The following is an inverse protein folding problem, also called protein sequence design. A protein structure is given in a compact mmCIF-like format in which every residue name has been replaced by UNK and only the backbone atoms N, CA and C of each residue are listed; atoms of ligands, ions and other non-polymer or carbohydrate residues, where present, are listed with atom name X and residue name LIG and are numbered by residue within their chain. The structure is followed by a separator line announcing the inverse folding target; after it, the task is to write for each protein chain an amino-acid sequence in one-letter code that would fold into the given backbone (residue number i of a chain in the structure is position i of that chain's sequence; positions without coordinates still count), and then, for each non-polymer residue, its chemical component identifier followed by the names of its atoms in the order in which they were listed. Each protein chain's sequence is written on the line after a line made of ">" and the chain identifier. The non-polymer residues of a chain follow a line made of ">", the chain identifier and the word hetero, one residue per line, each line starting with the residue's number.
data_IF_882241175117
#
_entry.id   IF_882241175117
#
_cell.length_a   1.000
_cell.length_b   1.000
_cell.length_c   1.000
_cell.angle_alpha   90.00
_cell.angle_beta   90.00
_cell.angle_gamma   90.00
#
_symmetry.space_group_name_H-M   'P 1'
#
loop_
_entity.id
_entity.type
_entity.pdbx_description
1 polymer ?
#
# COMPACT_ATOMS: atom_id res chain seq x y z
N UNK A 1 14.18 6.86 -0.18
CA UNK A 1 13.93 5.86 -0.56
C UNK A 1 12.31 5.80 -0.12
N UNK A 2 11.27 5.31 -1.01
CA UNK A 2 9.76 5.55 -1.45
C UNK A 2 8.78 5.37 0.07
N UNK A 3 8.37 6.37 1.00
CA UNK A 3 7.57 6.23 1.76
C UNK A 3 6.03 5.98 0.79
N UNK A 4 5.73 5.07 0.08
CA UNK A 4 4.78 5.09 -0.76
C UNK A 4 3.27 4.51 0.19
N UNK A 5 3.65 3.46 1.39
CA UNK A 5 2.76 3.30 1.94
C UNK A 5 3.03 3.69 3.53
N UNK A 6 1.68 4.12 4.10
CA UNK A 6 1.86 4.53 5.30
C UNK A 6 0.55 3.29 6.20
N UNK A 7 0.93 3.30 7.23
CA UNK A 7 -0.11 1.96 7.86
C UNK A 7 -0.30 2.68 9.71
N UNK A 8 -1.40 3.36 9.56
CA UNK A 8 -1.71 3.73 10.96
C UNK A 8 -2.61 2.92 11.32
N UNK A 9 -1.96 1.53 12.51
CA UNK A 9 -2.48 0.73 13.56
C UNK A 9 -3.35 1.17 14.46
N UNK A 10 -3.40 2.83 15.12
CA UNK A 10 -4.69 3.18 15.98
C UNK A 10 -5.60 3.55 15.00
N UNK A 11 -5.96 3.20 13.75
CA UNK A 11 -7.62 4.10 13.39
C UNK A 11 -8.04 2.70 13.48
N UNK A 12 -9.12 3.28 13.00
CA UNK A 12 -10.44 1.89 12.81
C UNK A 12 -10.64 1.55 11.08
N UNK A 13 -9.81 2.14 10.06
CA UNK A 13 -9.55 1.95 8.76
C UNK A 13 -8.74 0.20 8.36
N UNK A 14 -10.01 -0.52 7.72
CA UNK A 14 -8.44 -1.87 7.52
C UNK A 14 -7.44 -1.19 7.37
N UNK A 15 -6.54 -2.12 6.99
CA UNK A 15 -4.82 -2.25 6.39
C UNK A 15 -5.14 -2.24 5.24
N UNK A 16 -5.67 -3.03 4.41
CA UNK A 16 -5.89 -3.07 2.71
C UNK A 16 -6.41 -1.68 2.31
N UNK A 17 -7.36 -1.06 3.05
CA UNK A 17 -7.81 0.09 2.55
C UNK A 17 -6.56 1.22 2.99
N UNK A 18 -6.11 1.06 3.85
CA UNK A 18 -5.07 2.37 4.62
C UNK A 18 -3.42 1.94 2.99
N UNK A 19 -3.18 0.63 2.45
CA UNK A 19 -2.33 0.62 1.72
C UNK A 19 -3.16 1.25 0.01
N UNK A 20 -3.82 0.72 0.02
CA UNK A 20 -5.01 1.59 -1.24
C UNK A 20 -4.90 2.96 -1.42
N UNK A 21 -4.99 3.14 -0.03
CA UNK A 21 -5.35 4.80 0.12
C UNK A 21 -3.60 5.43 -0.05
N UNK A 22 -2.95 4.99 0.67
CA UNK A 22 -1.36 5.38 0.61
C UNK A 22 -0.81 5.56 -0.74
N UNK A 23 -1.10 4.64 -1.65
CA UNK A 23 -1.00 4.56 -3.22
C UNK A 23 -1.42 5.57 -4.43
N UNK A 24 -2.84 5.58 -3.74
CA UNK A 24 -3.36 6.51 -4.33
C UNK A 24 -3.27 7.90 -4.25
N UNK A 25 -3.06 8.34 -3.28
CA UNK A 25 -2.07 9.96 -2.39
C UNK A 25 -1.13 9.85 -2.94
N UNK A 26 -0.25 8.73 -3.19
CA UNK A 26 1.29 8.89 -3.61
C UNK A 26 1.18 9.34 -4.94
N UNK A 27 0.12 8.23 -6.06
CA UNK A 27 -0.10 9.15 -7.15
C UNK A 27 -0.67 10.50 -7.80
N UNK A 28 -1.84 10.80 -6.82
CA UNK A 28 -2.25 12.06 -6.93
C UNK A 28 -1.70 13.58 -6.38
N UNK A 29 -0.61 12.82 -5.33
CA UNK A 29 0.96 14.20 -5.44
C UNK A 29 1.97 14.20 -6.35
N UNK A 30 1.40 13.55 -7.23
CA UNK A 30 2.88 13.64 -7.89
C UNK A 30 4.57 12.55 -7.78
N UNK A 31 4.69 11.91 -6.36
CA UNK A 31 5.25 11.55 -5.96
C UNK A 31 5.44 10.13 -6.34
N UNK A 32 4.59 9.18 -7.59
CA UNK A 32 4.86 8.11 -7.98
C UNK A 32 4.25 8.69 -9.71
N UNK A 33 4.38 8.23 -10.14
CA UNK A 33 4.30 8.12 -11.71
C UNK A 33 3.74 7.31 -11.75
N UNK A 34 2.30 6.81 -13.09
CA UNK A 34 2.35 5.56 -13.29
C UNK A 34 3.46 4.89 -14.14
N UNK A 35 3.36 3.75 -14.02
CA UNK A 35 4.97 3.26 -14.23
C UNK A 35 5.98 2.70 -13.56
N UNK A 36 5.97 3.35 -12.55
CA UNK A 36 6.53 3.24 -11.14
C UNK A 36 6.18 1.70 -10.65
N UNK A 37 7.66 1.16 -10.33
CA UNK A 37 6.85 0.03 -9.70
C UNK A 37 6.56 -0.19 -8.12
N UNK A 38 5.78 -0.69 -7.85
CA UNK A 38 5.13 -0.95 -6.55
C UNK A 38 5.84 -1.33 -6.15
N UNK A 39 6.23 -1.72 -4.52
CA UNK A 39 6.95 -2.97 -3.59
C UNK A 39 6.13 -4.13 -3.91
N UNK A 40 6.99 -5.34 -4.16
CA UNK A 40 6.33 -6.43 -3.80
C UNK A 40 5.69 -7.04 -2.53
N UNK A 41 3.97 -7.59 -2.95
CA UNK A 41 3.63 -8.15 -1.87
C UNK A 41 4.31 -8.69 -0.36
N UNK A 42 5.58 -9.31 -0.75
CA UNK A 42 6.31 -10.06 0.13
C UNK A 42 7.59 -8.69 0.57
N UNK A 43 7.36 -7.90 0.17
CA UNK A 43 8.61 -6.41 1.30
C UNK A 43 7.75 -5.94 1.46
N UNK A 44 6.16 -5.42 1.15
CA UNK A 44 4.89 -4.83 2.26
C UNK A 44 4.77 -5.56 3.59
N UNK A 45 4.53 -6.99 3.31
CA UNK A 45 4.15 -7.67 4.15
C UNK A 45 5.56 -7.43 5.29
N UNK A 46 6.69 -8.10 4.91
CA UNK A 46 8.13 -7.77 5.95
C UNK A 46 8.02 -6.51 6.51
N UNK A 47 7.99 -5.69 5.59
CA UNK A 47 8.32 -4.15 6.00
C UNK A 47 7.09 -3.95 7.23
N UNK A 48 6.16 -4.31 7.06
CA UNK A 48 4.63 -3.68 8.01
C UNK A 48 4.36 -4.60 8.84
N UNK A 49 5.21 -6.06 8.88
CA UNK A 49 5.14 -7.27 10.02
C UNK A 49 3.73 -7.32 9.45
N UNK A 50 3.18 -7.71 8.11
CA UNK A 50 1.72 -7.84 8.19
C UNK A 50 1.05 -9.31 7.67
N UNK A 51 -0.02 -10.04 7.76
CA UNK A 51 0.03 -10.99 6.97
C UNK A 51 -0.62 -11.02 5.76
N UNK A 52 0.09 -11.23 4.34
CA UNK A 52 0.45 -11.41 3.42
C UNK A 52 -0.84 -11.60 2.68
N UNK A 53 -2.18 -11.78 3.00
CA UNK A 53 -3.30 -11.86 2.68
C UNK A 53 -4.09 -10.24 2.43
N UNK A 54 -3.83 -9.93 3.60
CA UNK A 54 -4.44 -8.09 3.59
C UNK A 54 -3.19 -7.33 2.70
N UNK A 55 -2.24 -7.78 2.59
CA UNK A 55 -1.71 -7.07 1.02
C UNK A 55 -2.27 -7.33 0.29
N UNK A 56 -1.75 -8.50 -0.38
CA UNK A 56 -2.79 -9.26 -1.37
C UNK A 56 -4.34 -8.46 -2.10
N UNK A 57 -4.83 -8.61 -0.93
CA UNK A 57 -5.99 -8.05 -1.10
C UNK A 57 -6.05 -6.56 -1.26
N UNK A 58 -5.20 -5.47 -1.10
CA UNK A 58 -4.97 -4.17 -1.05
C UNK A 58 -4.59 -4.35 -2.25
N UNK A 59 -3.65 -5.20 -3.14
CA UNK A 59 -3.04 -5.14 -4.37
C UNK A 59 -4.37 -5.35 -5.71
N UNK A 60 -5.19 -6.60 -5.05
CA UNK A 60 -6.13 -6.96 -6.18
C UNK A 60 -7.31 -5.93 -6.22
N UNK A 61 -7.03 -5.10 -4.96
CA UNK A 61 -8.27 -3.44 -5.11
C UNK A 61 -8.16 -2.40 -5.74
N UNK A 62 -6.37 -2.29 -6.06
CA UNK A 62 -5.72 -1.57 -7.33
C UNK A 62 -5.34 -1.99 -8.47
N UNK A 63 -6.13 -2.71 -8.98
CA UNK A 63 -6.07 -3.74 -10.25
C UNK A 63 -7.27 -4.01 -10.65
N UNK A 64 -8.34 -3.58 -10.04
CA UNK A 64 -9.68 -3.69 -10.14
C UNK A 64 -10.41 -2.41 -11.18
#
# INVERSE_FOLDING_TARGET
>A
MINLININFTVAIPIYKQIVNSIYNGIQSGANKYGDKLPSVNQVAAEFSLARGSVFTAYNALRA
#
